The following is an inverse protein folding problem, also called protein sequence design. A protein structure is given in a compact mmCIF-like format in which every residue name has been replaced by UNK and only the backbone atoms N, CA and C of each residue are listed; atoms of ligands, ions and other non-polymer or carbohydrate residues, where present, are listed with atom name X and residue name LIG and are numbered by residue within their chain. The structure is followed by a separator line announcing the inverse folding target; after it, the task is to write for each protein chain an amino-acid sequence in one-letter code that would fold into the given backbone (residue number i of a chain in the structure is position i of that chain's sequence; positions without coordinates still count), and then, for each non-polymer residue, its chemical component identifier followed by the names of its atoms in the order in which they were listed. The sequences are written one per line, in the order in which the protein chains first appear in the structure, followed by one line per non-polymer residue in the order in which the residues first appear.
data_IF_154693489588
#
_entry.id   IF_154693489588
#
_cell.length_a   1.000
_cell.length_b   1.000
_cell.length_c   1.000
_cell.angle_alpha   90.00
_cell.angle_beta   90.00
_cell.angle_gamma   90.00
#
_symmetry.space_group_name_H-M   'P 1'
#
loop_
_entity.id
_entity.type
_entity.pdbx_description
1 polymer ?
#
# COMPACT_ATOMS: atom_id res chain seq x y z
N UNK A 1 7.33 -2.02 20.35
CA UNK A 1 7.58 -0.72 20.07
C UNK A 1 7.35 -0.44 18.79
N UNK A 2 6.44 0.67 18.88
CA UNK A 2 6.18 1.31 17.87
C UNK A 2 6.96 1.39 16.43
N UNK A 3 6.53 1.49 15.39
CA UNK A 3 7.32 2.22 14.42
C UNK A 3 7.10 3.52 14.29
N UNK A 4 8.38 4.15 13.83
CA UNK A 4 8.08 5.79 13.62
C UNK A 4 7.40 6.07 12.43
N UNK A 5 7.10 7.19 12.37
CA UNK A 5 5.93 7.59 11.49
C UNK A 5 7.17 7.23 10.18
N UNK A 6 8.24 7.47 10.03
CA UNK A 6 9.14 7.19 8.46
C UNK A 6 8.97 5.80 8.35
N UNK A 7 9.17 5.35 9.29
CA UNK A 7 9.64 3.75 8.95
C UNK A 7 7.90 3.15 8.77
N UNK A 8 7.28 3.19 9.40
CA UNK A 8 5.90 3.03 8.68
C UNK A 8 5.11 3.28 6.98
N UNK A 9 5.91 4.98 6.99
CA UNK A 9 5.19 5.34 5.77
C UNK A 9 6.04 4.78 4.61
N UNK A 10 7.13 4.64 5.03
CA UNK A 10 8.33 3.43 3.66
C UNK A 10 7.98 2.46 3.67
N UNK A 11 7.32 1.79 4.63
CA UNK A 11 6.76 0.39 4.53
C UNK A 11 5.50 0.35 3.89
N UNK A 12 4.90 1.29 4.03
CA UNK A 12 3.35 1.14 3.45
C UNK A 12 3.68 1.81 1.93
N UNK A 13 4.35 2.33 1.69
CA UNK A 13 4.88 2.89 0.68
C UNK A 13 5.23 1.97 -0.44
N UNK A 14 6.37 1.01 -0.06
CA UNK A 14 6.77 0.03 -0.59
C UNK A 14 5.76 -0.87 -0.59
N UNK A 15 4.75 -1.15 -0.35
CA UNK A 15 4.13 -2.50 -0.25
C UNK A 15 2.76 -1.95 -1.17
N UNK A 16 2.51 -0.86 -1.00
CA UNK A 16 1.76 -0.22 -2.31
C UNK A 16 2.24 -0.65 -3.55
N UNK A 17 3.50 0.16 -3.66
CA UNK A 17 4.32 -0.44 -5.10
C UNK A 17 4.72 -1.36 -5.53
N UNK A 18 4.47 -2.52 -4.60
CA UNK A 18 4.45 -3.64 -5.24
C UNK A 18 3.60 -4.31 -5.68
N UNK A 19 2.07 -3.87 -5.15
CA UNK A 19 0.70 -4.48 -5.64
C UNK A 19 0.00 -3.66 -6.52
N UNK A 20 0.44 -2.33 -6.16
CA UNK A 20 -0.29 -1.29 -7.49
C UNK A 20 0.18 -0.48 -7.90
N UNK A 21 2.10 -0.86 -8.62
CA UNK A 21 2.43 0.13 -8.70
C UNK A 21 2.18 0.00 -10.37
N UNK A 22 1.67 -0.65 -11.04
CA UNK A 22 1.60 -0.91 -12.48
C UNK A 22 -0.19 -0.02 -12.66
N UNK A 23 -0.72 -0.37 -11.68
CA UNK A 23 -2.36 -0.41 -11.46
C UNK A 23 -2.82 1.01 -11.53
N UNK A 24 -2.00 1.69 -10.52
CA UNK A 24 -2.52 2.91 -10.16
C UNK A 24 -1.66 3.90 -9.79
N UNK A 25 -1.79 5.45 -9.20
CA UNK A 25 -0.79 6.18 -10.35
C UNK A 25 -0.02 6.82 -8.85
N UNK A 26 1.01 7.70 -9.07
CA UNK A 26 1.61 7.43 -7.90
C UNK A 26 1.11 8.51 -6.49
N UNK A 27 0.55 9.47 -7.31
CA UNK A 27 -0.06 10.28 -6.65
C UNK A 27 -0.78 9.57 -5.35
N UNK A 28 -1.83 8.66 -5.80
CA UNK A 28 -2.82 7.72 -5.03
C UNK A 28 -1.78 6.98 -4.29
N UNK A 29 -1.09 6.40 -4.95
CA UNK A 29 -0.41 5.78 -3.93
C UNK A 29 0.04 5.94 -2.70
N UNK A 30 0.96 7.56 -2.90
CA UNK A 30 1.28 8.35 -1.79
C UNK A 30 0.56 8.82 -1.02
N UNK A 31 -0.39 9.05 -1.51
CA UNK A 31 -2.19 9.58 -0.51
C UNK A 31 -2.36 8.68 0.28
N UNK A 32 -2.38 7.74 -0.12
CA UNK A 32 -2.95 6.49 0.82
C UNK A 32 -1.79 5.97 1.53
N UNK A 33 -0.37 5.65 1.46
CA UNK A 33 0.73 6.25 2.34
C UNK A 33 0.49 7.08 3.33
N UNK A 34 0.18 8.56 2.97
CA UNK A 34 0.68 8.95 3.73
C UNK A 34 -0.63 9.05 4.93
N UNK A 35 -2.05 8.57 4.46
CA UNK A 35 -3.18 8.64 5.07
C UNK A 35 -3.02 7.42 5.76
N UNK A 36 -2.52 6.34 5.44
CA UNK A 36 -2.54 5.14 6.47
C UNK A 36 -1.24 5.20 7.38
N UNK A 37 -0.28 5.44 7.06
CA UNK A 37 0.76 5.68 8.00
C UNK A 37 0.50 6.70 9.21
N UNK A 38 -0.75 7.43 9.38
CA UNK A 38 -0.92 8.62 10.02
C UNK A 38 -1.53 8.16 11.16
N UNK A 39 -2.47 7.13 10.52
CA UNK A 39 -3.66 6.37 11.41
C UNK A 39 -3.00 5.01 12.02
N UNK A 40 -2.52 4.54 11.28
CA UNK A 40 -1.94 2.70 11.82
C UNK A 40 -0.57 3.30 12.21
N UNK A 41 -0.05 2.02 12.93
CA UNK A 41 1.51 1.90 13.23
C UNK A 41 1.69 0.47 12.51
N UNK A 42 1.00 -0.09 11.36
CA UNK A 42 1.41 -1.12 10.94
C UNK A 42 1.10 -1.71 9.48
N UNK A 43 1.84 -2.05 8.56
CA UNK A 43 0.63 -2.70 7.23
C UNK A 43 -0.01 -3.76 7.45
N UNK A 44 -0.55 -4.34 8.06
CA UNK A 44 -1.58 -5.76 8.59
C UNK A 44 -2.65 -4.51 7.89
N UNK A 45 -3.43 -5.45 6.51
CA UNK A 45 -4.99 -4.63 6.59
C UNK A 45 -4.84 -3.73 5.23
N UNK A 46 -3.61 -3.48 4.78
CA UNK A 46 -2.99 -2.12 3.73
C UNK A 46 -3.80 -2.25 2.68
N UNK A 47 -3.40 -3.11 2.09
CA UNK A 47 -3.70 -3.91 0.96
C UNK A 47 -5.55 -4.28 0.82
N UNK A 48 -5.80 -4.41 1.82
CA UNK A 48 -8.00 -4.16 1.70
C UNK A 48 -8.52 -2.97 1.58
N UNK A 49 -7.49 -2.11 2.26
CA UNK A 49 -8.07 -0.97 2.54
C UNK A 49 -7.66 0.19 1.19
N UNK A 50 -6.57 -0.25 0.52
CA UNK A 50 -6.06 0.60 -0.51
C UNK A 50 -7.37 0.03 -1.71
N UNK A 51 -7.63 -1.47 -1.65
CA UNK A 51 -8.46 -1.75 -2.86
C UNK A 51 -9.59 -1.04 -2.01
N UNK A 52 -10.42 -1.05 -1.16
CA UNK A 52 -11.73 -0.62 -0.67
C UNK A 52 -11.94 0.88 -1.14
N UNK A 53 -10.66 1.33 -1.19
CA UNK A 53 -10.91 2.87 -1.52
C UNK A 53 -9.97 3.74 -2.77
N UNK A 54 -9.58 2.96 -3.53
CA UNK A 54 -8.66 3.05 -4.62
C UNK A 54 -8.93 2.51 -6.10
N UNK A 55 -9.60 0.97 -5.38
CA UNK A 55 -10.08 -0.24 -6.76
C UNK A 55 -9.34 -0.90 -6.23
N UNK A 56 -9.72 -2.23 -7.28
CA UNK A 56 -9.22 -3.50 -6.50
C UNK A 56 -8.13 -3.68 -8.14
N UNK A 57 -7.57 -3.34 -8.64
CA UNK A 57 -6.56 -3.21 -9.82
C UNK A 57 -5.27 -4.21 -9.28
N UNK A 58 -4.90 -4.88 -9.37
CA UNK A 58 -4.02 -5.22 -8.06
C UNK A 58 -2.63 -5.46 -9.70
N UNK A 59 -1.53 -5.38 -9.29
CA UNK A 59 -0.72 -5.95 -10.63
C UNK A 59 -0.64 -7.29 -10.86
N UNK A 60 -0.69 -7.51 -12.24
CA UNK A 60 -1.05 -8.69 -12.57
C UNK A 60 0.01 -10.06 -12.74
N UNK A 61 1.36 -9.30 -12.73
CA UNK A 61 2.36 -10.18 -12.78
C UNK A 61 2.63 -10.90 -11.45
N UNK A 62 2.36 -10.09 -10.03
CA UNK A 62 2.46 -10.57 -9.08
C UNK A 62 1.50 -11.78 -9.16
N UNK A 63 0.20 -11.37 -9.37
CA UNK A 63 -0.95 -12.43 -9.32
C UNK A 63 -0.92 -13.90 -9.40
N UNK A 64 0.04 -13.77 -11.19
CA UNK A 64 0.91 -14.80 -11.70
C UNK A 64 1.73 -15.83 -10.90
N UNK A 65 2.10 -15.29 -10.00
CA UNK A 65 3.75 -16.25 -10.12
C UNK A 65 2.92 -16.13 -8.06
N UNK A 66 2.19 -15.96 -7.84
CA UNK A 66 1.41 -16.21 -6.21
C UNK A 66 0.58 -17.57 -6.57
N UNK A 67 0.01 -18.06 -7.91
CA UNK A 67 -0.54 -19.48 -8.05
C UNK A 67 0.28 -20.27 -8.28
#
# INVERSE_FOLDING_TARGET
MKMMDTQIRGQTLKLLLKYFGNTHTNRAIYECADDWSSKQKTTSGLVSYFKAYYGQHERQEGSKETD
#
